data_IF_834085648646
#
_entry.id   IF_834085648646
#
_cell.length_a   1.000
_cell.length_b   1.000
_cell.length_c   1.000
_cell.angle_alpha   90.00
_cell.angle_beta   90.00
_cell.angle_gamma   90.00
#
_symmetry.space_group_name_H-M   'P 1'
#
loop_
_entity.id
_entity.type
_entity.pdbx_description
1 polymer ?
#
# COMPACT_ATOMS: atom_id res chain seq x y z
N UNK A 1 1.54 6.28 -14.91
CA UNK A 1 1.57 5.74 -15.29
C UNK A 1 2.23 4.53 -14.17
N UNK A 2 2.34 3.38 -14.23
CA UNK A 2 2.45 2.60 -13.26
C UNK A 2 3.44 1.49 -12.95
N UNK A 3 4.90 1.52 -12.47
CA UNK A 3 5.74 0.41 -12.15
C UNK A 3 6.53 0.27 -11.20
N UNK A 4 7.59 -0.75 -11.08
CA UNK A 4 8.31 -0.38 -9.79
C UNK A 4 9.34 0.47 -9.43
N UNK A 5 9.43 1.09 -8.21
CA UNK A 5 10.35 2.17 -7.89
C UNK A 5 11.52 1.67 -8.15
N UNK A 6 12.72 3.25 -8.52
CA UNK A 6 13.88 2.91 -8.45
C UNK A 6 14.79 3.23 -7.43
N UNK A 7 15.81 2.98 -6.92
CA UNK A 7 16.86 3.49 -5.92
C UNK A 7 16.56 4.97 -5.88
N UNK A 8 16.67 5.70 -7.08
CA UNK A 8 16.86 7.19 -7.31
C UNK A 8 15.05 7.90 -6.77
N UNK A 9 14.04 6.81 -6.56
CA UNK A 9 13.28 7.56 -6.28
C UNK A 9 13.33 7.38 -4.23
N UNK A 10 14.18 7.56 -3.70
CA UNK A 10 14.45 6.63 -2.48
C UNK A 10 13.80 8.52 -1.82
N UNK A 11 14.42 9.17 -2.11
CA UNK A 11 14.58 10.53 -1.41
C UNK A 11 12.61 11.12 -1.84
N UNK A 12 12.29 10.64 -2.59
CA UNK A 12 11.23 10.80 -2.87
C UNK A 12 9.89 9.99 -2.02
N UNK A 13 9.95 8.67 -2.28
CA UNK A 13 9.43 7.47 -1.36
C UNK A 13 9.57 8.19 0.21
N UNK A 14 10.57 8.35 1.08
CA UNK A 14 10.81 9.04 2.19
C UNK A 14 9.95 10.52 2.78
N UNK A 15 9.76 11.49 1.58
CA UNK A 15 8.73 12.23 1.81
C UNK A 15 7.88 12.22 1.84
N UNK A 16 7.25 11.25 0.87
CA UNK A 16 5.54 10.49 0.51
C UNK A 16 5.22 9.98 2.28
N UNK A 17 6.50 8.92 2.52
CA UNK A 17 6.11 7.87 3.39
C UNK A 17 5.89 8.61 4.63
N UNK A 18 6.76 9.62 4.92
CA UNK A 18 5.98 10.65 6.25
C UNK A 18 4.50 11.61 6.09
N UNK A 19 3.92 11.04 5.57
CA UNK A 19 2.34 11.74 5.43
C UNK A 19 1.64 10.54 5.99
N UNK A 20 2.74 9.42 6.12
CA UNK A 20 1.68 8.36 7.06
C UNK A 20 2.61 8.23 8.52
N UNK A 21 3.66 8.43 8.86
CA UNK A 21 4.65 8.24 10.01
C UNK A 21 5.97 9.00 9.79
N UNK A 22 6.05 9.86 10.25
CA UNK A 22 7.32 10.74 10.60
C UNK A 22 8.35 9.58 10.37
N UNK A 23 8.66 8.64 11.45
CA UNK A 23 9.31 7.88 11.45
C UNK A 23 9.49 6.75 10.16
N UNK A 24 8.84 7.07 9.13
CA UNK A 24 8.67 6.21 7.82
C UNK A 24 10.14 5.50 7.68
N UNK A 25 10.89 6.07 7.33
CA UNK A 25 12.24 5.88 7.00
C UNK A 25 13.01 5.30 8.29
N UNK A 26 12.97 5.45 9.45
CA UNK A 26 13.47 4.57 10.15
C UNK A 26 12.75 3.24 10.79
N UNK A 27 11.40 2.95 10.54
CA UNK A 27 11.10 1.67 10.95
C UNK A 27 11.25 0.76 9.59
N UNK A 28 11.32 1.42 8.66
CA UNK A 28 11.24 0.67 6.80
C UNK A 28 12.98 1.04 6.47
N UNK A 29 13.04 -0.17 6.02
CA UNK A 29 14.31 -0.42 5.06
C UNK A 29 14.00 0.00 4.12
N UNK A 30 13.83 0.94 3.11
CA UNK A 30 13.72 1.18 1.90
C UNK A 30 14.17 1.18 0.83
N UNK A 31 15.36 1.26 1.05
CA UNK A 31 16.71 0.34 0.13
C UNK A 31 16.32 -0.79 -0.06
N UNK A 32 16.13 -1.71 0.56
CA UNK A 32 15.62 -2.80 1.10
C UNK A 32 14.68 -3.26 0.20
N UNK A 33 13.63 -2.79 0.29
CA UNK A 33 12.48 -2.47 -0.68
C UNK A 33 12.25 -2.22 -2.29
N UNK A 34 12.89 -1.38 -1.96
CA UNK A 34 13.01 -0.78 -3.40
C UNK A 34 14.03 -2.55 -4.27
N UNK A 35 14.94 -2.85 -3.53
CA UNK A 35 15.91 -3.91 -3.84
C UNK A 35 14.90 -5.31 -4.30
N UNK A 36 14.01 -5.51 -3.20
CA UNK A 36 13.18 -6.61 -3.08
C UNK A 36 12.16 -6.42 -4.56
N UNK A 37 11.97 -5.24 -4.87
CA UNK A 37 10.77 -5.14 -6.27
C UNK A 37 9.44 -5.55 -5.22
N UNK A 38 9.58 -5.00 -4.22
CA UNK A 38 8.15 -4.87 -2.87
C UNK A 38 7.50 -3.91 -2.91
N UNK A 39 7.63 -2.28 -4.34
CA UNK A 39 6.82 -1.27 -4.08
C UNK A 39 6.72 -0.82 -5.33
N UNK A 40 5.37 -0.51 -5.76
CA UNK A 40 5.01 -0.48 -6.77
C UNK A 40 4.81 1.34 -6.64
N UNK A 41 5.40 2.31 -8.09
CA UNK A 41 4.76 3.24 -7.84
C UNK A 41 3.80 3.98 -8.90
N UNK A 42 3.41 5.29 -8.74
CA UNK A 42 2.39 5.75 -9.56
C UNK A 42 3.34 6.95 -10.39
N UNK A 43 3.35 7.61 -11.37
CA UNK A 43 4.69 8.68 -11.68
C UNK A 43 3.79 9.33 -12.81
N UNK A 44 3.57 10.85 -12.47
CA UNK A 44 2.87 12.00 -13.57
C UNK A 44 4.34 12.82 -13.72
N UNK A 45 4.69 12.71 -15.19
CA UNK A 45 5.44 13.22 -15.95
C UNK A 45 6.75 12.79 -15.19
N UNK A 46 6.94 11.46 -15.21
CA UNK A 46 8.19 11.26 -14.21
C UNK A 46 8.15 11.63 -12.74
N UNK A 47 7.50 12.28 -12.19
CA UNK A 47 7.72 12.65 -11.12
C UNK A 47 6.60 11.44 -9.93
N UNK A 48 7.13 10.63 -8.75
CA UNK A 48 6.25 9.75 -8.27
C UNK A 48 5.00 10.69 -7.61
N UNK A 49 3.94 10.58 -7.23
CA UNK A 49 2.67 11.37 -6.81
C UNK A 49 2.18 9.84 -5.77
N UNK A 50 2.29 8.89 -5.80
CA UNK A 50 2.40 7.75 -4.82
C UNK A 50 2.57 6.90 -5.44
N UNK A 51 2.98 5.68 -3.86
CA UNK A 51 3.07 3.98 -4.25
C UNK A 51 2.47 3.15 -3.33
N UNK A 52 2.78 2.16 -3.63
CA UNK A 52 1.88 0.79 -2.59
C UNK A 52 3.28 -0.03 -2.38
N UNK A 53 3.25 -0.35 -1.18
CA UNK A 53 4.23 -1.34 -0.13
C UNK A 53 3.81 -2.48 0.08
N UNK A 54 4.66 -3.76 -0.51
CA UNK A 54 3.57 -5.07 0.01
C UNK A 54 4.58 -5.87 0.52
N UNK A 55 4.56 -6.66 1.16
CA UNK A 55 5.96 -7.76 1.59
C UNK A 55 5.80 -9.14 0.63
N UNK A 56 6.55 -9.99 0.31
CA UNK A 56 6.57 -11.20 0.14
C UNK A 56 6.31 -12.19 0.91
N UNK A 57 5.96 -12.87 1.09
CA UNK A 57 6.22 -13.84 2.16
C UNK A 57 5.10 -15.19 1.17
N UNK A 58 6.27 -15.89 1.10
CA UNK A 58 5.51 -16.81 0.15
C UNK A 58 4.37 -16.62 -0.66
N UNK A 59 3.17 -17.88 -0.73
CA UNK A 59 2.28 -17.85 -1.54
C UNK A 59 1.25 -16.67 -1.09
N UNK A 60 1.78 -15.24 0.10
CA UNK A 60 0.85 -14.70 0.95
C UNK A 60 1.55 -13.38 0.83
N UNK A 61 0.79 -12.03 -0.26
CA UNK A 61 1.35 -10.40 0.10
C UNK A 61 0.63 -10.05 1.10
N UNK A 62 1.45 -9.47 1.65
CA UNK A 62 1.18 -8.44 2.86
C UNK A 62 1.03 -7.17 2.40
N UNK A 63 0.02 -6.41 2.18
CA UNK A 63 -0.18 -4.99 1.72
C UNK A 63 0.25 -4.41 3.07
N UNK A 64 0.93 -3.63 2.53
CA UNK A 64 1.34 -2.49 4.03
C UNK A 64 1.46 -1.16 3.91
N UNK A 65 1.27 -0.65 3.03
CA UNK A 65 1.13 1.19 2.72
C UNK A 65 0.58 1.38 1.44
N UNK A 66 -0.25 2.21 1.37
CA UNK A 66 -0.86 2.87 -0.15
C UNK A 66 -0.75 4.19 0.04
N UNK A 67 0.00 5.06 -0.30
CA UNK A 67 0.44 6.41 0.04
C UNK A 67 0.04 7.63 -1.09
N UNK A 68 -0.81 8.68 -1.05
CA UNK A 68 -0.42 9.36 -2.69
C UNK A 68 -0.52 10.51 -2.30
N UNK A 69 0.04 11.24 -3.16
CA UNK A 69 -0.10 12.86 -2.43
C UNK A 69 -0.80 13.86 -2.39
N UNK A 70 -1.49 14.21 -1.14
CA UNK A 70 -2.47 15.20 -1.01
C UNK A 70 -3.58 15.64 -2.31
N UNK A 71 -2.64 16.40 -3.53
CA UNK A 71 -2.89 17.25 -4.56
C UNK A 71 -3.54 16.04 -5.69
N UNK A 72 -3.37 14.53 -5.68
CA UNK A 72 -3.56 13.70 -6.37
C UNK A 72 -4.37 12.56 -6.05
N UNK A 73 -5.17 13.08 -4.90
CA UNK A 73 -5.67 11.92 -4.80
C UNK A 73 -7.43 12.49 -5.05
N UNK A 74 -7.98 11.10 -4.79
CA UNK A 74 -9.84 11.02 -5.75
C UNK A 74 -9.96 10.74 -7.63
N UNK A 75 -8.27 10.85 -7.95
CA UNK A 75 -7.82 10.17 -9.18
C UNK A 75 -7.89 9.11 -9.88
N UNK A 76 -8.09 8.32 -8.67
CA UNK A 76 -8.01 6.47 -8.93
C UNK A 76 -6.64 6.06 -8.89
N UNK A 77 -5.93 6.96 -8.30
CA UNK A 77 -3.99 6.35 -8.57
C UNK A 77 -4.20 5.03 -7.13
N UNK A 78 -4.79 5.15 -6.36
CA UNK A 78 -4.66 3.94 -5.37
C UNK A 78 -5.52 2.63 -5.94
N UNK A 79 -6.19 3.14 -6.62
CA UNK A 79 -6.53 1.73 -7.33
C UNK A 79 -5.77 1.18 -8.41
N UNK A 80 -5.52 1.92 -8.99
CA UNK A 80 -4.53 1.81 -10.14
C UNK A 80 -3.08 1.40 -9.77
N UNK A 81 -2.86 1.44 -8.62
CA UNK A 81 -1.41 0.92 -7.53
C UNK A 81 -1.82 -0.55 -7.71
N UNK A 82 -3.30 -0.81 -6.67
CA UNK A 82 -3.92 -1.83 -6.74
C UNK A 82 -4.30 -2.98 -7.21
N UNK A 83 -4.41 -2.39 -8.26
CA UNK A 83 -4.68 -3.15 -9.46
C UNK A 83 -2.84 -3.48 -9.62
N UNK A 84 -2.50 -3.12 -10.19
CA UNK A 84 -1.17 -3.71 -10.48
C UNK A 84 -0.42 -4.50 -9.48
N UNK A 85 -0.73 -4.76 -8.14
CA UNK A 85 -0.78 -5.51 -7.37
C UNK A 85 -0.90 -6.77 -7.72
N UNK A 86 -2.10 -6.71 -8.21
CA UNK A 86 -3.26 -7.50 -7.83
C UNK A 86 -2.62 -8.43 -9.99
N UNK A 87 -2.20 -7.94 -10.35
CA UNK A 87 -2.03 -8.27 -12.05
C UNK A 87 -0.78 -8.87 -12.63
N UNK A 88 0.10 -8.14 -11.53
CA UNK A 88 1.76 -8.23 -11.99
C UNK A 88 2.69 -9.25 -10.82
N UNK A 89 1.85 -10.05 -9.84
CA UNK A 89 2.62 -10.80 -8.94
C UNK A 89 1.45 -11.91 -8.80
N UNK A 90 2.71 -13.11 -8.37
CA UNK A 90 2.04 -14.51 -8.31
C UNK A 90 1.99 -14.12 -6.43
N UNK A 91 0.60 -15.00 -6.49
CA UNK A 91 0.08 -15.31 -4.74
C UNK A 91 -0.83 -15.46 -5.00
N UNK A 92 -1.37 -16.90 -3.84
CA UNK A 92 -2.49 -17.15 -3.42
C UNK A 92 -4.01 -16.38 -2.75
N UNK A 93 -3.14 -15.33 -1.96
CA UNK A 93 -4.16 -14.68 -1.06
C UNK A 93 -3.11 -12.84 -1.01
N UNK A 94 -4.09 -11.83 -1.05
CA UNK A 94 -3.83 -10.80 -0.37
C UNK A 94 -4.37 -10.63 0.77
N UNK A 95 -3.11 -10.00 2.16
CA UNK A 95 -3.86 -9.77 3.02
C UNK A 95 -3.33 -8.29 3.49
N UNK A 96 -4.37 -7.48 4.39
CA UNK A 96 -4.18 -6.14 4.73
C UNK A 96 -4.67 -6.09 6.30
N UNK A 97 -4.20 -4.84 6.67
CA UNK A 97 -4.72 -4.17 8.02
C UNK A 97 -5.18 -3.10 7.71
N UNK A 98 -6.52 -2.61 8.02
CA UNK A 98 -7.11 -1.41 7.99
C UNK A 98 -8.13 -0.58 9.09
N UNK A 99 -7.84 0.81 9.75
CA UNK A 99 -8.95 1.10 10.59
C UNK A 99 -10.13 0.80 9.98
N UNK A 100 -10.60 0.31 11.01
CA UNK A 100 -12.48 0.46 10.90
C UNK A 100 -13.17 2.06 10.33
N UNK A 101 -12.58 2.99 10.35
CA UNK A 101 -13.06 4.05 10.25
C UNK A 101 -12.64 4.96 9.19
N UNK A 102 -11.82 4.11 8.45
CA UNK A 102 -11.17 4.41 7.42
C UNK A 102 -11.90 4.10 5.99
N UNK A 103 -13.28 4.43 6.01
CA UNK A 103 -14.32 4.54 4.59
C UNK A 103 -13.49 4.15 3.59
N UNK A 104 -12.93 5.29 2.78
CA UNK A 104 -12.35 5.35 1.58
C UNK A 104 -11.42 3.85 1.07
N UNK A 105 -10.65 3.47 2.04
CA UNK A 105 -9.93 2.76 1.54
C UNK A 105 -10.84 1.50 1.74
N UNK A 106 -11.69 1.14 3.13
CA UNK A 106 -12.56 -0.14 2.76
C UNK A 106 -13.27 -0.39 1.96
N UNK A 107 -13.80 0.80 1.35
CA UNK A 107 -14.56 0.93 -0.16
C UNK A 107 -13.93 0.22 -1.50
N UNK A 108 -12.16 0.81 -1.09
CA UNK A 108 -11.10 0.63 -2.38
C UNK A 108 -11.24 -0.79 -2.72
N UNK A 109 -10.77 -1.27 -1.19
CA UNK A 109 -10.62 -2.72 -1.39
C UNK A 109 -11.59 -3.56 -1.47
N UNK A 110 -13.43 -3.20 -0.88
CA UNK A 110 -14.10 -4.37 -1.38
C UNK A 110 -14.36 -4.33 -2.97
N UNK A 111 -14.14 -3.43 -3.84
CA UNK A 111 -14.34 -3.12 -4.95
C UNK A 111 -13.50 -4.37 -5.68
N UNK A 112 -12.05 -4.36 -5.19
CA UNK A 112 -11.25 -5.50 -5.45
C UNK A 112 -11.45 -7.01 -4.84
N UNK A 113 -12.28 -7.21 -4.47
CA UNK A 113 -13.05 -8.42 -3.66
C UNK A 113 -12.56 -8.63 -2.15
N UNK A 114 -11.61 -7.56 -1.86
CA UNK A 114 -11.22 -8.31 0.17
C UNK A 114 -12.45 -8.09 0.93
N UNK A 115 -12.34 -8.91 1.81
CA UNK A 115 -13.31 -9.58 2.89
C UNK A 115 -12.33 -8.95 4.09
N UNK A 116 -13.25 -8.68 4.91
CA UNK A 116 -13.09 -8.46 6.42
C UNK A 116 -12.98 -10.32 6.59
N UNK A 117 -12.12 -10.71 7.46
CA UNK A 117 -11.93 -11.92 8.17
C UNK A 117 -11.79 -11.64 9.17
N UNK A 118 -11.33 -10.52 10.22
CA UNK A 118 -11.13 -10.65 11.78
C UNK A 118 -11.10 -9.45 11.94
N UNK A 119 -11.52 -8.92 12.88
CA UNK A 119 -10.86 -7.45 14.03
C UNK A 119 -10.16 -7.39 14.91
N UNK A 120 -9.39 -6.57 15.08
CA UNK A 120 -8.43 -6.35 16.03
C UNK A 120 -8.94 -5.34 16.71
N UNK A 121 -9.19 -5.86 17.68
CA UNK A 121 -10.15 -4.78 19.20
C UNK A 121 -8.67 -3.53 19.51
N UNK A 122 -8.96 -2.68 19.61
CA UNK A 122 -8.08 -1.29 19.90
C UNK A 122 -6.42 -1.17 19.64
N UNK A 123 -6.43 -1.90 18.09
CA UNK A 123 -5.15 -1.86 17.51
C UNK A 123 -4.60 -1.05 16.88
N UNK A 124 -5.32 0.40 16.92
CA UNK A 124 -4.80 1.82 15.97
C UNK A 124 -5.60 2.63 17.67
N UNK A 125 -4.52 2.65 18.79
CA UNK A 125 -4.83 3.18 19.93
C UNK A 125 -6.70 3.13 20.09
N UNK A 126 -7.54 4.25 19.95
CA UNK A 126 -8.61 3.85 20.20
C UNK A 126 -9.99 3.26 18.90
N UNK A 127 -9.08 3.08 17.58
CA UNK A 127 -9.72 2.78 17.30
C UNK A 127 -9.23 0.79 16.76
N UNK A 128 -10.25 0.28 16.42
CA UNK A 128 -10.23 -1.21 15.62
C UNK A 128 -9.35 -1.28 14.47
N UNK A 129 -8.42 -2.38 14.30
CA UNK A 129 -8.50 -2.89 12.71
C UNK A 129 -9.25 -3.93 12.02
N UNK A 130 -9.00 -3.69 10.83
CA UNK A 130 -10.24 -5.14 9.98
C UNK A 130 -8.89 -5.74 9.76
N UNK A 131 -9.08 -7.21 9.83
CA UNK A 131 -7.92 -7.98 8.31
C UNK A 131 -8.94 -8.14 7.16
N UNK A 132 -8.05 -7.75 6.29
CA UNK A 132 -9.41 -8.55 4.71
C UNK A 132 -7.90 -8.97 4.43
N UNK A 133 -9.11 -10.08 3.22
CA UNK A 133 -8.19 -10.78 2.63
C UNK A 133 -8.57 -10.82 1.25
N UNK A 134 -8.27 -11.01 0.37
CA UNK A 134 -8.74 -11.12 -1.31
C UNK A 134 -7.70 -12.51 -1.29
N UNK A 135 -8.76 -13.86 -2.03
CA UNK A 135 -8.37 -14.78 -2.47
C UNK A 135 -8.32 -14.78 -3.63
N UNK A 136 -6.98 -15.28 -4.48
CA UNK A 136 -7.06 -15.00 -6.02
C UNK A 136 -7.87 -16.78 -7.22
#
# INVERSE_FOLDING_TARGET
>A
MVKYCHLNDLLKIIELGKLINNNFNKVNNIENIIKNKEIIGYYDNNNLVGFLIYNKNYEVLDLLYIVVEPIYRNKKIGSELLEYLINNEIYEKILLEVRCDNVNAIKLYKKYNFKIINIRKNYYENNDAYVMEMIK
#
